data_IF_218014762116
#
_entry.id   IF_218014762116
#
_cell.length_a   1.000
_cell.length_b   1.000
_cell.length_c   1.000
_cell.angle_alpha   90.00
_cell.angle_beta   90.00
_cell.angle_gamma   90.00
#
_symmetry.space_group_name_H-M   'P 1'
#
loop_
_entity.id
_entity.type
_entity.pdbx_description
1 polymer ?
#
# COMPACT_ATOMS: atom_id res chain seq x y z
N UNK A 1 -49.21 -4.27 1.63
CA UNK A 1 -48.05 -3.54 0.45
C UNK A 1 -46.72 -4.00 1.08
N UNK A 2 -46.29 -5.51 0.81
CA UNK A 2 -44.94 -5.83 1.00
C UNK A 2 -44.02 -5.29 -0.03
N UNK A 3 -43.00 -4.60 -0.09
CA UNK A 3 -41.91 -4.65 -0.98
C UNK A 3 -41.20 -5.70 -0.38
N UNK A 4 -40.91 -6.84 -1.55
CA UNK A 4 -39.87 -8.17 -1.61
C UNK A 4 -38.80 -7.63 -1.94
N UNK A 5 -37.58 -7.93 -0.82
CA UNK A 5 -36.11 -7.13 -1.58
C UNK A 5 -35.74 -7.86 -2.45
N UNK A 6 -35.08 -6.74 -3.95
CA UNK A 6 -34.88 -7.02 -4.62
C UNK A 6 -33.69 -8.20 -4.92
N UNK A 7 -33.50 -9.63 -5.68
CA UNK A 7 -33.20 -10.07 -5.83
C UNK A 7 -31.60 -9.83 -7.05
N UNK A 8 -30.39 -9.31 -6.05
CA UNK A 8 -29.25 -9.39 -7.14
C UNK A 8 -28.92 -10.13 -7.66
N UNK A 9 -28.81 -10.39 -8.98
CA UNK A 9 -28.28 -11.50 -9.64
C UNK A 9 -26.81 -11.26 -9.53
N UNK A 10 -26.71 -12.72 -9.27
CA UNK A 10 -24.73 -12.97 -9.03
C UNK A 10 -24.04 -12.72 -10.00
N UNK A 11 -22.67 -11.65 -9.96
CA UNK A 11 -21.76 -11.23 -10.77
C UNK A 11 -21.43 -12.53 -11.28
N UNK A 12 -21.67 -12.10 -13.11
CA UNK A 12 -21.25 -12.93 -13.98
C UNK A 12 -19.24 -13.02 -13.58
N UNK A 13 -19.00 -14.21 -13.45
CA UNK A 13 -17.59 -14.39 -13.34
C UNK A 13 -17.48 -14.66 -14.96
N UNK A 14 -16.57 -13.49 -15.13
CA UNK A 14 -15.56 -13.67 -16.88
C UNK A 14 -15.06 -14.70 -17.06
N UNK A 15 -15.25 -15.87 -17.33
CA UNK A 15 -13.96 -16.79 -17.49
C UNK A 15 -13.05 -16.48 -18.06
N UNK A 16 -12.64 -16.01 -19.00
CA UNK A 16 -11.61 -15.12 -19.94
C UNK A 16 -10.37 -14.31 -18.99
N UNK A 17 -10.17 -14.90 -18.28
CA UNK A 17 -9.00 -14.23 -17.40
C UNK A 17 -8.01 -15.38 -16.98
N UNK A 18 -8.64 -16.84 -16.69
CA UNK A 18 -7.42 -18.04 -16.79
C UNK A 18 -7.33 -18.51 -17.64
N UNK A 19 -6.95 -18.42 -18.68
CA UNK A 19 -6.82 -18.69 -19.87
C UNK A 19 -5.96 -18.02 -21.53
N UNK A 20 -4.92 -18.01 -21.55
CA UNK A 20 -4.15 -18.23 -23.13
C UNK A 20 -2.83 -18.47 -22.72
N UNK A 21 -2.49 -20.00 -22.47
CA UNK A 21 -1.70 -20.52 -23.42
C UNK A 21 -2.46 -22.29 -23.67
N UNK A 22 -2.40 -22.26 -25.14
CA UNK A 22 -2.44 -23.24 -26.31
C UNK A 22 -3.85 -24.47 -25.31
N UNK A 23 -4.54 -24.67 -26.15
CA UNK A 23 -5.69 -25.78 -25.93
C UNK A 23 -5.80 -27.04 -25.92
N UNK A 24 -5.98 -27.52 -24.62
CA UNK A 24 -6.20 -28.93 -24.68
C UNK A 24 -7.01 -28.72 -23.59
N UNK A 25 -8.11 -29.89 -23.39
CA UNK A 25 -9.52 -29.99 -22.53
C UNK A 25 -9.06 -30.05 -21.01
N UNK A 26 -9.11 -29.35 -19.80
CA UNK A 26 -9.13 -30.19 -18.97
C UNK A 26 -7.59 -29.38 -17.79
N UNK A 27 -7.51 -28.51 -18.24
CA UNK A 27 -6.26 -27.73 -17.68
C UNK A 27 -6.98 -27.13 -16.13
N UNK A 28 -6.19 -27.81 -14.62
CA UNK A 28 -6.98 -26.85 -14.01
C UNK A 28 -5.59 -25.65 -13.67
N UNK A 29 -5.99 -24.58 -13.04
CA UNK A 29 -5.64 -23.32 -12.47
C UNK A 29 -4.44 -23.10 -12.51
N UNK A 30 -3.84 -24.72 -12.14
CA UNK A 30 -2.56 -24.73 -11.46
C UNK A 30 -1.64 -25.34 -12.80
N UNK A 31 -2.23 -25.39 -13.68
CA UNK A 31 -1.08 -25.83 -15.02
C UNK A 31 -1.11 -24.35 -16.28
N UNK A 32 -1.76 -23.31 -15.53
CA UNK A 32 -1.58 -22.13 -16.11
C UNK A 32 -0.43 -21.70 -15.97
N UNK A 33 0.72 -21.04 -16.94
CA UNK A 33 2.02 -20.49 -16.79
C UNK A 33 1.41 -18.86 -16.43
N UNK A 34 0.01 -18.76 -16.04
CA UNK A 34 -0.04 -17.07 -15.70
C UNK A 34 -1.32 -17.17 -14.96
N UNK A 35 -0.88 -16.32 -14.41
CA UNK A 35 -1.97 -15.61 -13.22
C UNK A 35 -2.64 -14.26 -13.29
N UNK A 36 -3.72 -13.83 -13.44
CA UNK A 36 -3.71 -12.54 -14.11
C UNK A 36 -3.03 -11.76 -15.16
N UNK A 37 -2.35 -12.12 -16.13
CA UNK A 37 -1.50 -11.84 -16.72
C UNK A 37 0.28 -11.89 -16.32
N UNK A 38 0.33 -12.34 -15.38
CA UNK A 38 0.98 -12.39 -14.21
C UNK A 38 2.18 -14.14 -14.58
N UNK A 39 3.29 -14.02 -14.60
CA UNK A 39 4.45 -15.18 -14.72
C UNK A 39 3.84 -15.84 -13.40
N UNK A 40 3.97 -17.03 -13.34
CA UNK A 40 3.53 -17.85 -11.57
C UNK A 40 4.78 -17.74 -11.40
N UNK A 41 6.11 -17.99 -11.99
CA UNK A 41 7.50 -17.97 -11.45
C UNK A 41 7.51 -16.65 -10.85
N UNK A 42 6.90 -15.53 -11.02
CA UNK A 42 7.06 -14.30 -10.62
C UNK A 42 6.54 -14.13 -9.08
N UNK A 43 5.44 -14.85 -8.90
CA UNK A 43 3.98 -14.61 -7.97
C UNK A 43 4.74 -15.66 -7.03
N UNK A 44 5.41 -16.87 -7.11
CA UNK A 44 6.12 -17.80 -6.32
C UNK A 44 7.42 -17.00 -5.69
N UNK A 45 8.05 -15.89 -6.26
CA UNK A 45 9.58 -15.44 -5.91
C UNK A 45 8.99 -14.26 -5.30
N UNK A 46 7.95 -13.85 -5.15
CA UNK A 46 7.33 -12.79 -4.63
C UNK A 46 6.71 -13.36 -3.25
N UNK A 47 6.31 -14.67 -3.29
CA UNK A 47 5.68 -15.49 -1.80
C UNK A 47 6.89 -15.88 -1.13
N UNK A 48 8.20 -15.84 -2.17
CA UNK A 48 9.68 -16.22 -1.13
C UNK A 48 10.43 -15.40 -0.54
N UNK A 49 10.06 -14.16 -0.98
CA UNK A 49 10.44 -12.91 -0.42
C UNK A 49 9.88 -12.72 1.14
N UNK A 50 8.45 -12.64 0.67
CA UNK A 50 7.62 -12.51 1.57
C UNK A 50 7.61 -13.64 2.94
N UNK A 51 8.08 -14.71 2.35
CA UNK A 51 8.30 -15.48 3.66
C UNK A 51 9.80 -15.72 4.00
N UNK A 52 10.94 -15.43 3.38
CA UNK A 52 11.85 -15.18 4.03
C UNK A 52 11.97 -13.78 5.19
N UNK A 53 11.27 -12.82 4.42
CA UNK A 53 11.27 -11.42 5.43
C UNK A 53 10.09 -11.68 6.36
N UNK A 54 9.04 -12.37 6.40
CA UNK A 54 8.47 -12.79 7.78
C UNK A 54 9.03 -14.00 8.99
N UNK A 55 10.21 -14.63 8.20
CA UNK A 55 10.79 -15.68 8.81
C UNK A 55 12.36 -14.69 9.37
N UNK A 56 12.35 -13.55 8.84
CA UNK A 56 13.73 -12.80 9.12
C UNK A 56 15.01 -13.11 8.60
N UNK A 57 14.83 -14.10 7.30
CA UNK A 57 16.41 -14.13 6.56
C UNK A 57 16.62 -13.16 5.82
N UNK A 58 15.80 -11.88 5.95
CA UNK A 58 15.94 -10.72 4.42
C UNK A 58 15.13 -9.66 5.61
N UNK A 59 16.01 -8.21 5.33
CA UNK A 59 15.29 -7.16 6.29
C UNK A 59 14.24 -6.53 5.25
N UNK A 60 13.32 -5.65 5.89
CA UNK A 60 12.39 -4.83 5.04
C UNK A 60 12.32 -4.30 4.12
N UNK A 61 13.75 -4.08 3.83
CA UNK A 61 14.04 -2.98 2.69
C UNK A 61 13.93 -3.84 1.81
N UNK A 62 15.11 -5.01 2.00
CA UNK A 62 15.09 -6.06 0.57
C UNK A 62 14.26 -6.53 0.28
N UNK A 63 13.36 -6.99 1.34
CA UNK A 63 11.61 -7.14 0.88
C UNK A 63 11.08 -6.33 -0.11
N UNK A 64 10.76 -4.46 0.16
CA UNK A 64 10.26 -3.94 -0.63
C UNK A 64 10.61 -3.53 -1.97
N UNK A 65 12.04 -3.52 -1.80
CA UNK A 65 13.20 -3.25 -3.21
C UNK A 65 12.55 -4.29 -4.32
N UNK A 66 12.87 -5.66 -3.50
CA UNK A 66 12.91 -7.11 -4.65
C UNK A 66 11.48 -7.15 -5.01
N UNK A 67 10.52 -6.59 -3.99
CA UNK A 67 8.65 -6.92 -4.06
C UNK A 67 8.67 -5.84 -5.40
N UNK A 68 9.26 -4.44 -5.58
CA UNK A 68 8.67 -3.36 -5.81
C UNK A 68 9.61 -3.50 -7.69
N UNK A 69 10.51 -4.27 -7.52
CA UNK A 69 11.59 -4.87 -8.94
C UNK A 69 10.74 -5.92 -9.75
N UNK A 70 10.50 -6.79 -8.66
CA UNK A 70 9.37 -7.64 -9.70
C UNK A 70 8.53 -7.55 -10.12
N UNK A 71 7.33 -6.54 -9.45
CA UNK A 71 6.46 -6.04 -10.17
C UNK A 71 6.86 -4.97 -11.34
N UNK A 72 7.52 -4.46 -11.17
CA UNK A 72 8.08 -3.41 -12.49
C UNK A 72 8.11 -4.08 -13.99
N UNK A 73 7.07 -3.57 -14.28
CA UNK A 73 6.43 -3.34 -15.96
C UNK A 73 5.72 -5.14 -15.59
N UNK A 74 5.02 -5.85 -14.57
CA UNK A 74 3.65 -6.36 -14.62
C UNK A 74 2.31 -5.82 -14.72
N UNK A 75 1.45 -6.44 -15.29
CA UNK A 75 0.01 -5.45 -15.32
C UNK A 75 -0.67 -5.22 -14.25
N UNK A 76 -1.27 -4.31 -14.32
CA UNK A 76 -2.22 -3.55 -13.03
C UNK A 76 -3.30 -4.79 -12.80
N UNK A 77 -3.24 -4.92 -11.38
CA UNK A 77 -4.09 -6.06 -10.76
C UNK A 77 -5.00 -5.04 -9.99
N UNK A 78 -6.42 -5.30 -10.17
CA UNK A 78 -7.36 -4.96 -8.92
C UNK A 78 -7.19 -5.90 -8.02
N UNK A 79 -6.89 -5.28 -6.65
CA UNK A 79 -6.43 -5.92 -5.25
C UNK A 79 -8.31 -6.68 -4.93
N UNK A 80 -9.45 -6.12 -4.71
CA UNK A 80 -10.05 -6.30 -3.99
C UNK A 80 -10.79 -7.41 -5.18
N UNK A 81 -10.74 -7.38 -6.56
CA UNK A 81 -10.92 -8.43 -7.23
C UNK A 81 -10.01 -9.84 -7.33
N UNK A 82 -8.92 -9.64 -6.74
CA UNK A 82 -8.42 -11.19 -6.25
C UNK A 82 -8.61 -11.64 -4.77
N UNK A 83 -8.87 -10.34 -3.79
CA UNK A 83 -9.31 -10.89 -2.92
C UNK A 83 -10.79 -11.77 -2.40
N UNK A 84 -11.53 -11.55 -3.06
CA UNK A 84 -12.88 -11.54 -3.96
C UNK A 84 -12.99 -12.97 -4.37
N UNK A 85 -12.13 -12.95 -4.83
CA UNK A 85 -11.58 -14.68 -6.04
C UNK A 85 -10.99 -15.76 -4.75
N UNK A 86 -10.48 -15.09 -4.01
CA UNK A 86 -9.27 -16.15 -3.47
C UNK A 86 -10.80 -16.71 -1.84
N UNK A 87 -11.65 -15.28 -1.26
CA UNK A 87 -12.49 -16.11 -0.52
C UNK A 87 -13.17 -16.86 -1.01
N UNK A 88 -13.76 -16.50 -2.15
CA UNK A 88 -14.58 -17.07 -3.03
C UNK A 88 -14.26 -18.36 -3.29
N UNK A 89 -12.92 -18.58 -3.59
CA UNK A 89 -12.35 -20.16 -3.29
C UNK A 89 -11.95 -20.61 -2.07
N UNK A 90 -11.89 -20.19 -0.74
CA UNK A 90 -11.73 -20.55 0.11
C UNK A 90 -12.86 -20.91 0.57
N UNK A 91 -13.84 -20.46 0.25
CA UNK A 91 -15.47 -20.92 0.81
C UNK A 91 -16.17 -21.76 -0.02
N UNK A 92 -16.09 -21.87 -1.32
CA UNK A 92 -16.71 -22.40 -3.13
C UNK A 92 -15.67 -23.58 -3.54
N UNK A 93 -14.23 -23.86 -3.23
CA UNK A 93 -13.60 -24.25 -4.00
C UNK A 93 -13.91 -25.81 -3.88
N UNK A 94 -13.03 -25.91 -4.90
CA UNK A 94 -13.81 -27.72 -5.21
C UNK A 94 -12.85 -28.38 -4.28
N UNK A 95 -13.98 -29.41 -3.79
CA UNK A 95 -13.62 -30.01 -2.64
C UNK A 95 -12.49 -31.31 -3.09
N UNK A 96 -12.28 -31.66 -4.35
CA UNK A 96 -11.35 -32.23 -5.05
C UNK A 96 -9.75 -32.26 -5.08
N UNK A 97 -9.63 -30.81 -5.21
CA UNK A 97 -8.54 -30.50 -4.76
C UNK A 97 -7.16 -30.48 -4.42
N UNK A 98 -6.38 -31.14 -4.04
CA UNK A 98 -5.32 -31.33 -3.42
C UNK A 98 -5.00 -30.57 -2.72
N UNK A 99 -5.10 -30.50 -1.14
CA UNK A 99 -4.61 -29.33 -0.24
C UNK A 99 -3.50 -28.63 -0.47
N UNK A 100 -2.49 -29.22 -0.75
CA UNK A 100 -0.91 -28.70 -1.24
C UNK A 100 -1.01 -27.61 -2.48
N UNK A 101 -2.14 -28.45 -3.24
CA UNK A 101 -2.26 -27.16 -4.65
C UNK A 101 -3.45 -26.30 -4.27
N UNK A 102 -4.54 -26.28 -3.82
CA UNK A 102 -5.31 -25.42 -3.37
C UNK A 102 -3.93 -24.60 -2.19
N UNK A 103 -3.54 -24.73 -1.39
CA UNK A 103 -2.14 -23.80 -0.57
C UNK A 103 -1.25 -22.79 -1.40
N UNK A 104 -0.70 -23.46 -2.77
CA UNK A 104 -0.08 -22.93 -3.38
C UNK A 104 -0.86 -22.09 -4.38
N UNK A 105 -2.46 -22.33 -4.64
CA UNK A 105 -2.76 -21.34 -5.56
C UNK A 105 -3.34 -19.73 -4.63
N UNK A 106 -3.69 -20.04 -3.45
CA UNK A 106 -3.88 -19.22 -2.17
C UNK A 106 -2.71 -18.40 -1.93
N UNK A 107 -1.60 -19.09 -1.91
CA UNK A 107 -0.09 -18.72 -2.12
C UNK A 107 -0.34 -17.35 -2.83
N UNK A 108 -0.24 -17.74 -4.39
CA UNK A 108 -0.06 -16.88 -5.43
C UNK A 108 -0.77 -15.73 -5.65
N UNK A 109 -2.56 -15.83 -5.17
CA UNK A 109 -3.66 -14.98 -5.35
C UNK A 109 -2.73 -14.10 -3.89
N UNK A 110 -2.82 -14.77 -2.93
CA UNK A 110 -1.92 -13.81 -1.75
C UNK A 110 -0.98 -12.41 -1.70
N UNK A 111 -0.05 -13.07 -3.05
CA UNK A 111 1.51 -12.65 -3.77
C UNK A 111 0.78 -11.61 -4.31
N UNK A 112 -0.34 -11.57 -5.85
CA UNK A 112 -0.84 -10.90 -6.52
C UNK A 112 -1.47 -9.66 -5.71
N UNK A 113 -2.37 -10.05 -4.85
CA UNK A 113 -2.99 -9.20 -3.82
C UNK A 113 -2.02 -8.34 -2.78
N UNK A 114 -1.49 -8.76 -2.29
CA UNK A 114 -0.62 -8.28 -1.42
C UNK A 114 0.98 -7.31 -1.86
N UNK A 115 0.81 -6.26 -1.99
CA UNK A 115 2.56 -5.74 -1.81
C UNK A 115 3.15 -5.59 -0.71
N UNK A 116 4.57 -5.69 -0.79
CA UNK A 116 5.77 -5.23 0.68
C UNK A 116 4.98 -4.48 1.21
N UNK A 117 4.59 -4.22 2.77
CA UNK A 117 3.79 -3.28 3.63
C UNK A 117 4.37 -2.00 3.73
N UNK A 118 3.92 -0.85 3.80
CA UNK A 118 4.14 0.56 3.69
C UNK A 118 4.52 0.82 5.54
N UNK A 119 5.10 1.61 5.83
CA UNK A 119 5.35 1.77 7.20
C UNK A 119 3.60 1.81 7.92
N UNK A 120 3.18 2.37 7.37
CA UNK A 120 1.52 2.52 7.63
C UNK A 120 0.91 1.66 7.82
N UNK A 121 0.83 0.67 6.90
CA UNK A 121 0.44 -0.39 6.89
C UNK A 121 0.62 -1.56 8.04
N UNK A 122 2.15 -1.43 8.43
CA UNK A 122 2.59 -2.15 9.29
C UNK A 122 1.96 -1.97 10.61
N UNK A 123 1.53 -0.51 11.10
CA UNK A 123 1.05 0.16 12.13
C UNK A 123 -0.36 -0.57 12.19
N UNK A 124 -0.98 -0.55 10.71
CA UNK A 124 -1.93 -1.13 11.03
C UNK A 124 -2.72 -2.31 11.31
N UNK A 125 -1.37 -3.03 11.17
CA UNK A 125 -1.43 -5.14 10.82
C UNK A 125 -1.12 -5.07 12.70
N UNK A 126 -0.30 -4.03 12.95
CA UNK A 126 0.20 -4.26 14.36
C UNK A 126 -0.92 -4.02 15.32
N UNK A 127 -2.03 -3.21 14.91
CA UNK A 127 -3.22 -2.98 15.73
C UNK A 127 -3.95 -4.09 15.37
N UNK A 128 -4.33 -4.95 14.62
CA UNK A 128 -5.22 -5.93 14.06
C UNK A 128 -4.67 -7.35 15.20
N UNK A 129 -3.29 -7.17 15.05
CA UNK A 129 -2.48 -8.07 15.73
C UNK A 129 -2.53 -8.32 17.15
N UNK A 130 -2.81 -7.13 17.89
CA UNK A 130 -2.62 -6.20 19.37
C UNK A 130 -4.26 -6.51 19.44
N UNK A 131 -5.31 -6.33 18.52
CA UNK A 131 -7.17 -6.52 18.90
C UNK A 131 -6.72 -8.59 19.11
N UNK A 132 -6.46 -9.19 18.09
CA UNK A 132 -6.22 -10.65 17.92
C UNK A 132 -6.11 -10.95 19.01
N UNK A 133 -4.74 -10.55 19.64
CA UNK A 133 -4.39 -11.06 20.90
C UNK A 133 -4.77 -10.66 22.71
N UNK A 134 -5.69 -9.37 22.55
CA UNK A 134 -6.81 -9.25 23.18
C UNK A 134 -7.61 -10.27 23.46
N UNK A 135 -8.20 -10.49 22.35
CA UNK A 135 -9.21 -11.63 22.73
C UNK A 135 -8.93 -13.13 23.30
N UNK A 136 -8.78 -13.46 24.50
CA UNK A 136 -9.12 -14.32 25.12
C UNK A 136 -9.43 -15.66 25.20
N UNK A 137 -10.11 -16.04 23.59
CA UNK A 137 -10.70 -17.38 23.56
C UNK A 137 -10.27 -17.96 22.62
N UNK A 138 -9.19 -17.36 22.05
CA UNK A 138 -8.01 -18.33 20.87
C UNK A 138 -7.19 -19.31 21.79
N UNK A 139 -7.01 -20.01 21.28
CA UNK A 139 -6.09 -20.83 21.39
C UNK A 139 -4.43 -20.77 21.76
N UNK A 140 -3.42 -20.93 22.85
CA UNK A 140 -2.07 -20.83 22.61
C UNK A 140 -1.46 -20.67 21.87
N UNK A 141 -1.52 -21.84 20.82
CA UNK A 141 -0.17 -22.22 20.01
C UNK A 141 -1.17 -21.08 18.85
N UNK A 142 -1.99 -20.38 18.25
CA UNK A 142 -2.01 -19.56 17.21
C UNK A 142 -1.88 -17.97 18.14
N UNK A 143 -1.79 -17.88 19.44
CA UNK A 143 -1.37 -16.72 20.13
C UNK A 143 0.13 -16.69 19.94
N UNK A 144 0.92 -17.77 20.23
CA UNK A 144 2.26 -17.46 19.87
C UNK A 144 2.50 -16.97 18.51
N UNK A 145 1.62 -17.56 17.50
CA UNK A 145 2.53 -17.06 16.15
C UNK A 145 1.89 -15.72 16.11
N UNK A 146 0.59 -15.14 16.64
CA UNK A 146 0.34 -13.31 16.69
C UNK A 146 1.44 -12.63 17.61
N UNK A 147 2.23 -13.03 18.94
CA UNK A 147 3.37 -12.91 19.36
C UNK A 147 4.43 -12.72 18.15
N UNK A 148 5.10 -13.57 17.83
CA UNK A 148 5.85 -13.79 16.59
C UNK A 148 5.92 -12.94 15.70
N UNK A 149 4.64 -12.72 15.14
CA UNK A 149 4.21 -11.37 14.25
C UNK A 149 4.14 -10.21 14.65
N UNK A 150 4.01 -10.26 15.95
CA UNK A 150 4.09 -9.03 16.35
C UNK A 150 5.24 -8.20 16.91
N UNK A 151 6.52 -9.21 17.21
CA UNK A 151 7.48 -8.34 17.70
C UNK A 151 8.22 -8.58 16.19
N UNK A 152 8.36 -8.88 15.28
CA UNK A 152 8.61 -9.02 13.81
C UNK A 152 8.15 -7.29 13.41
N UNK A 153 6.90 -6.72 13.37
CA UNK A 153 5.93 -5.80 12.82
C UNK A 153 7.43 -4.94 13.89
N UNK A 154 7.04 -4.64 15.43
CA UNK A 154 7.54 -4.11 16.40
C UNK A 154 9.30 -3.47 15.83
N UNK A 155 9.68 -4.92 15.54
CA UNK A 155 11.58 -4.74 15.37
C UNK A 155 11.38 -3.90 13.68
N UNK A 156 10.53 -4.26 12.43
CA UNK A 156 10.76 -3.41 11.44
C UNK A 156 10.28 -1.20 11.73
N UNK A 157 9.08 -1.64 12.68
CA UNK A 157 9.03 -0.03 12.65
C UNK A 157 9.66 0.80 13.79
N UNK A 158 10.76 0.16 14.32
CA UNK A 158 11.23 0.90 15.60
C UNK A 158 12.92 0.83 14.89
N UNK A 159 13.24 0.41 13.98
CA UNK A 159 14.63 0.17 13.03
C UNK A 159 14.85 1.63 12.48
N UNK A 160 16.31 1.95 12.91
CA UNK A 160 16.88 3.33 12.57
C UNK A 160 16.87 3.78 11.05
N UNK A 161 16.39 4.66 10.58
CA UNK A 161 16.48 4.63 9.20
C UNK A 161 15.25 4.97 8.25
N UNK A 162 14.21 4.92 9.08
CA UNK A 162 12.93 5.06 8.59
C UNK A 162 12.73 6.45 8.24
N UNK A 163 11.83 6.94 7.06
CA UNK A 163 11.75 8.13 6.40
C UNK A 163 11.67 9.37 7.26
N UNK A 164 11.47 11.09 6.92
CA UNK A 164 11.32 11.77 7.10
C UNK A 164 9.84 11.93 7.82
N UNK A 165 9.05 12.01 8.87
CA UNK A 165 7.37 12.34 9.11
C UNK A 165 7.42 13.95 8.19
N UNK A 166 6.35 13.99 7.36
CA UNK A 166 6.31 15.19 6.39
C UNK A 166 6.02 16.32 7.51
N UNK A 167 5.28 16.07 8.86
CA UNK A 167 4.32 16.77 9.77
C UNK A 167 5.36 17.21 10.54
N UNK A 168 6.20 16.77 10.90
CA UNK A 168 7.24 16.94 12.30
C UNK A 168 8.64 17.01 11.74
N UNK A 169 9.26 17.10 10.18
CA UNK A 169 10.39 16.85 9.85
C UNK A 169 11.17 15.87 10.82
N UNK A 170 10.94 15.26 11.85
CA UNK A 170 11.62 14.24 12.52
C UNK A 170 11.97 12.69 11.83
N UNK A 171 13.03 11.80 11.89
CA UNK A 171 13.25 10.72 11.40
C UNK A 171 11.75 9.71 12.09
N UNK A 172 11.48 9.21 11.33
CA UNK A 172 10.01 8.11 11.84
C UNK A 172 10.90 6.96 12.81
N UNK A 173 11.85 6.85 12.84
CA UNK A 173 12.77 6.15 14.35
C UNK A 173 12.67 6.77 15.60
N UNK A 174 12.45 8.28 15.46
CA UNK A 174 12.54 9.04 16.34
C UNK A 174 10.87 8.67 17.62
N UNK A 175 10.19 9.32 16.33
CA UNK A 175 8.53 8.98 16.59
C UNK A 175 8.31 7.71 16.78
N UNK A 176 8.86 6.44 16.41
CA UNK A 176 8.33 5.00 16.59
C UNK A 176 9.04 5.12 18.36
N UNK A 177 9.64 5.58 18.86
CA UNK A 177 9.96 5.03 19.97
C UNK A 177 8.88 5.83 21.13
N UNK A 178 8.38 6.25 20.73
CA UNK A 178 6.83 6.87 21.32
C UNK A 178 5.64 6.30 20.54
N UNK A 179 5.29 6.02 19.85
CA UNK A 179 4.73 4.97 19.21
C UNK A 179 4.37 3.55 19.86
N UNK A 180 5.27 3.23 20.68
CA UNK A 180 5.21 1.77 20.84
C UNK A 180 5.13 2.17 22.84
N UNK A 181 3.88 1.48 23.16
CA UNK A 181 3.57 1.56 24.63
C UNK A 181 3.69 0.29 25.17
N UNK A 182 4.95 -0.48 26.43
CA UNK A 182 4.27 -1.42 27.05
C UNK A 182 3.34 -1.71 27.40
N UNK A 183 2.16 -2.28 27.15
CA UNK A 183 0.82 -2.74 27.74
C UNK A 183 0.91 -3.79 28.99
N UNK A 184 0.68 -4.07 29.67
CA UNK A 184 0.72 -5.04 30.84
C UNK A 184 0.13 -6.00 30.19
N UNK A 185 -0.89 -6.45 29.81
CA UNK A 185 -1.83 -7.49 28.93
C UNK A 185 -1.37 -7.80 27.63
N UNK A 186 -1.13 -6.80 26.38
CA UNK A 186 -0.88 -7.04 25.44
C UNK A 186 0.58 -6.98 25.01
N UNK A 187 1.55 -6.44 25.80
CA UNK A 187 2.98 -5.79 25.60
C UNK A 187 2.81 -4.37 24.65
N UNK A 188 4.01 -4.21 24.18
CA UNK A 188 4.26 -3.11 22.76
C UNK A 188 3.03 -3.18 21.86
N UNK A 189 2.28 -2.10 22.06
CA UNK A 189 1.23 -1.62 21.79
C UNK A 189 1.60 -0.31 20.80
N UNK A 190 0.82 -0.31 19.20
CA UNK A 190 0.87 0.91 18.89
C UNK A 190 -0.08 2.22 19.41
N UNK A 191 0.67 3.02 20.04
CA UNK A 191 -0.43 4.52 20.03
C UNK A 191 -0.55 5.55 18.93
N UNK A 192 -1.54 6.42 19.32
CA UNK A 192 -1.80 7.65 18.33
C UNK A 192 -0.39 8.31 18.04
N UNK A 193 -0.63 8.30 16.61
CA UNK A 193 0.77 8.75 15.81
C UNK A 193 1.46 10.48 16.63
N UNK A 194 -0.20 11.26 16.15
CA UNK A 194 -0.09 12.69 16.59
C UNK A 194 0.47 12.84 18.24
N UNK A 195 0.22 11.95 19.49
CA UNK A 195 1.04 11.92 20.64
C UNK A 195 2.02 11.22 20.31
N UNK A 196 2.40 10.46 19.79
CA UNK A 196 4.06 10.05 19.48
C UNK A 196 4.87 11.23 18.90
N UNK A 197 4.25 11.92 17.87
CA UNK A 197 4.83 12.95 17.13
C UNK A 197 4.98 14.33 18.60
N UNK A 198 4.04 14.37 19.42
CA UNK A 198 4.49 15.57 20.54
C UNK A 198 5.43 15.33 21.33
N UNK A 199 5.69 13.80 21.95
CA UNK A 199 6.00 13.63 23.01
C UNK A 199 8.00 13.49 22.07
N UNK A 200 7.97 13.16 20.62
CA UNK A 200 9.35 12.92 20.06
C UNK A 200 9.56 14.89 19.69
N UNK A 201 8.69 15.32 19.50
CA UNK A 201 9.07 16.65 19.81
C UNK A 201 9.72 17.42 20.97
N UNK A 202 8.73 17.42 21.92
CA UNK A 202 9.21 17.81 22.88
C UNK A 202 10.74 17.08 23.43
N UNK A 203 10.79 15.88 23.15
CA UNK A 203 12.47 15.22 23.54
C UNK A 203 13.64 15.49 22.98
N UNK A 204 12.94 15.86 21.63
CA UNK A 204 14.24 16.69 20.45
C UNK A 204 14.91 17.62 21.08
N UNK A 205 16.32 17.48 20.82
CA UNK A 205 16.71 18.92 21.30
C UNK A 205 16.26 19.77 19.69
N UNK A 206 17.12 21.56 20.41
CA UNK A 206 16.44 22.34 20.03
C UNK A 206 17.34 22.38 18.94
N UNK A 207 18.54 21.97 18.20
CA UNK A 207 19.41 21.53 16.98
C UNK A 207 18.55 20.84 15.74
N UNK A 208 17.87 19.76 16.62
CA UNK A 208 16.58 18.59 16.21
C UNK A 208 15.69 19.42 15.40
N UNK A 209 15.14 19.94 16.35
CA UNK A 209 13.47 20.59 16.12
C UNK A 209 14.32 21.94 14.92
N UNK A 210 15.09 22.70 15.46
CA UNK A 210 15.53 23.87 13.90
C UNK A 210 15.91 23.05 12.79
N UNK A 211 16.44 21.97 12.67
CA UNK A 211 16.95 20.98 11.34
C UNK A 211 15.15 20.36 11.02
N UNK A 212 14.30 20.48 11.80
CA UNK A 212 13.12 19.36 10.97
C UNK A 212 12.17 20.37 11.16
N UNK A 213 12.24 21.61 11.14
CA UNK A 213 11.34 23.07 10.94
C UNK A 213 11.80 23.53 9.65
N UNK A 214 13.10 23.49 9.16
CA UNK A 214 13.72 23.74 8.10
C UNK A 214 13.75 23.22 6.83
N UNK A 215 13.32 21.68 7.43
CA UNK A 215 13.03 20.36 6.31
C UNK A 215 11.53 20.72 6.03
N UNK A 216 10.58 20.49 6.99
CA UNK A 216 9.22 20.48 6.73
C UNK A 216 8.66 22.32 6.01
N UNK A 217 9.49 23.42 5.71
CA UNK A 217 9.92 24.44 5.44
C UNK A 217 10.34 24.27 4.59
N UNK A 218 10.82 23.62 3.90
CA UNK A 218 11.61 23.29 2.43
C UNK A 218 10.70 22.23 1.67
N UNK A 219 10.43 21.56 2.25
CA UNK A 219 9.10 20.82 1.44
C UNK A 219 8.06 21.45 1.36
N UNK A 220 7.39 22.09 2.27
CA UNK A 220 6.09 22.80 1.71
C UNK A 220 6.55 23.63 0.57
N UNK A 221 7.67 24.70 0.88
CA UNK A 221 8.07 25.46 -0.16
C UNK A 221 8.10 24.87 -1.59
N UNK A 222 8.74 23.40 -1.45
CA UNK A 222 8.97 22.80 -2.86
C UNK A 222 7.65 22.11 -3.46
N UNK A 223 6.76 22.15 -2.45
CA UNK A 223 5.22 21.44 -2.84
C UNK A 223 4.25 22.41 -3.35
N UNK A 224 4.53 23.67 -3.11
CA UNK A 224 4.19 25.12 -3.70
C UNK A 224 4.76 25.37 -4.98
N UNK A 225 6.27 25.52 -4.76
CA UNK A 225 6.73 25.44 -5.75
C UNK A 225 6.69 25.09 -7.25
N UNK A 226 5.96 23.91 -7.19
CA UNK A 226 5.81 23.22 -8.88
C UNK A 226 4.52 23.93 -9.19
N UNK A 227 3.85 23.51 -8.44
CA UNK A 227 2.42 24.58 -8.96
C UNK A 227 2.24 25.62 -9.26
N UNK A 228 3.07 26.81 -8.39
CA UNK A 228 3.01 28.26 -8.64
C UNK A 228 3.57 28.42 -9.89
N UNK A 229 4.91 27.53 -10.01
CA UNK A 229 5.72 27.66 -11.41
C UNK A 229 4.96 27.46 -13.08
N UNK A 230 4.13 26.29 -12.82
CA UNK A 230 2.88 26.10 -13.70
C UNK A 230 2.26 27.20 -13.87
N UNK A 231 1.44 27.50 -12.90
CA UNK A 231 0.71 28.76 -13.01
C UNK A 231 1.14 30.25 -13.31
N UNK A 232 2.59 30.29 -13.26
CA UNK A 232 3.01 31.46 -13.68
C UNK A 232 3.96 30.80 -14.93
N UNK A 233 4.17 29.81 -15.80
CA UNK A 233 4.28 29.67 -16.82
C UNK A 233 3.07 29.87 -17.81
N UNK A 234 1.43 29.39 -17.42
CA UNK A 234 0.26 29.40 -17.55
C UNK A 234 -0.16 30.79 -17.84
N UNK A 235 0.28 32.24 -16.65
CA UNK A 235 0.02 33.43 -16.94
C UNK A 235 1.04 33.57 -18.24
N UNK A 236 2.39 33.61 -18.09
CA UNK A 236 3.03 34.13 -19.16
C UNK A 236 2.93 33.58 -20.61
N UNK A 237 2.17 32.51 -20.77
CA UNK A 237 1.73 32.21 -22.15
C UNK A 237 0.70 32.99 -22.70
N UNK A 238 -0.63 33.34 -21.52
CA UNK A 238 -1.67 33.97 -22.05
C UNK A 238 -1.42 35.40 -22.16
N UNK A 239 -0.82 35.88 -20.75
CA UNK A 239 -0.37 37.55 -21.36
C UNK A 239 0.09 38.31 -22.42
N UNK A 240 0.76 37.43 -23.38
CA UNK A 240 1.21 37.82 -24.57
C UNK A 240 -0.63 38.04 -25.37
N UNK A 241 -0.84 36.69 -25.44
CA UNK A 241 -2.36 36.32 -26.26
C UNK A 241 -3.46 37.82 -25.93
N UNK A 242 -3.50 38.11 -24.99
CA UNK A 242 -4.71 38.89 -24.36
C UNK A 242 -4.24 40.45 -24.50
N UNK A 243 -2.75 40.77 -24.89
CA UNK A 243 -2.32 42.10 -25.55
C UNK A 243 -2.28 42.07 -26.98
N UNK A 244 -2.41 41.17 -27.09
CA UNK A 244 -2.07 41.02 -29.06
C UNK A 244 -3.84 41.13 -29.65
N UNK A 245 -4.69 40.08 -28.78
CA UNK A 245 -6.26 40.47 -29.30
C UNK A 245 -6.73 41.59 -29.02
N UNK A 246 -6.12 42.46 -27.61
CA UNK A 246 -6.90 43.57 -28.04
C UNK A 246 -6.24 44.54 -28.82
N UNK A 247 -4.76 44.70 -29.40
CA UNK A 247 -4.51 45.33 -30.36
C UNK A 247 -5.59 44.87 -31.53
N UNK A 248 -5.23 43.72 -31.81
CA UNK A 248 -6.22 43.31 -33.00
C UNK A 248 -7.33 43.29 -33.28
N UNK A 249 -8.22 43.45 -31.91
CA UNK A 249 -9.90 44.24 -31.66
C UNK A 249 -9.64 45.55 -32.12
N UNK A 250 -8.86 46.26 -31.26
CA UNK A 250 -8.49 47.77 -31.89
C UNK A 250 -7.76 48.37 -32.97
N UNK A 251 -7.20 47.50 -33.84
CA UNK A 251 -6.61 47.54 -35.17
C UNK A 251 -7.93 47.72 -36.11
N UNK A 252 -8.55 46.47 -35.91
CA UNK A 252 -9.99 46.03 -36.91
C UNK A 252 -10.65 46.99 -36.84
N UNK A 253 -11.44 47.59 -35.51
CA UNK A 253 -12.29 48.55 -35.61
C UNK A 253 -11.64 49.78 -36.39
N UNK A 254 -10.61 50.07 -36.39
CA UNK A 254 -10.31 51.46 -37.02
C UNK A 254 -10.35 51.39 -38.87
N UNK A 255 -10.29 50.26 -39.16
CA UNK A 255 -10.42 49.88 -40.49
C UNK A 255 -11.34 49.59 -41.06
N UNK A 256 -12.84 49.87 -40.27
CA UNK A 256 -13.62 49.74 -40.66
C UNK A 256 -14.33 50.97 -41.06
N UNK A 257 -13.98 52.54 -40.34
CA UNK A 257 -14.23 53.36 -40.63
C UNK A 257 -13.97 54.55 -41.57
N UNK A 258 -13.22 53.63 -42.44
CA UNK A 258 -13.01 54.59 -43.65
C UNK A 258 -14.00 53.64 -44.95
#
# INVERSE_FOLDING_TARGET
MGASPAHRPPATVHPSRISQASGHRGGTPLAAEELWGWPVDVLDRLLELRQQAWKGAIPLEEWREGDAALRAGQPAVDKDEVEEFQQELMVNGPADLPREESGRLVGRLTALANRAPSDEQLWEELATVAKVLADRKRSSRLAATYHAARERIVTWLTRPGGGIDPVTGLPWSQIARYRIVDDPDLGRVPQYVDAARQLAKADASDEERARAEMLVETTRWQQIAGPMAELNQRYLTWFPRLILSDLWSRASSHLCQV
#
